data_IF_782908730212
#
_entry.id   IF_782908730212
#
_cell.length_a   1.000
_cell.length_b   1.000
_cell.length_c   1.000
_cell.angle_alpha   90.00
_cell.angle_beta   90.00
_cell.angle_gamma   90.00
#
_symmetry.space_group_name_H-M   'P 1'
#
loop_
_entity.id
_entity.type
_entity.pdbx_description
1 polymer ?
#
# COMPACT_ATOMS: atom_id res chain seq x y z
N UNK A 1 -61.64 3.63 -62.95
CA UNK A 1 -60.93 2.36 -63.26
C UNK A 1 -59.78 3.34 -63.49
N UNK A 2 -58.43 2.53 -62.98
CA UNK A 2 -57.34 2.76 -62.38
C UNK A 2 -56.24 2.58 -63.56
N UNK A 3 -55.11 2.63 -63.13
CA UNK A 3 -53.54 2.24 -62.97
C UNK A 3 -52.27 3.13 -63.20
N UNK A 4 -51.37 3.25 -62.32
CA UNK A 4 -50.99 2.35 -61.35
C UNK A 4 -49.58 2.61 -60.37
N UNK A 5 -49.41 2.22 -59.63
CA UNK A 5 -48.48 2.26 -58.48
C UNK A 5 -47.59 2.10 -58.42
N UNK A 6 -46.07 3.21 -58.11
CA UNK A 6 -44.99 2.24 -57.72
C UNK A 6 -44.23 3.16 -56.63
N UNK A 7 -43.46 1.83 -56.12
CA UNK A 7 -43.43 1.69 -55.02
C UNK A 7 -42.06 2.61 -54.12
N UNK A 8 -42.46 2.82 -52.63
CA UNK A 8 -41.10 2.16 -51.16
C UNK A 8 -39.86 2.82 -52.16
N UNK A 9 -38.97 3.72 -51.42
CA UNK A 9 -37.69 3.59 -51.26
C UNK A 9 -37.26 4.38 -49.68
N UNK A 10 -36.91 3.57 -48.53
CA UNK A 10 -36.78 4.29 -47.39
C UNK A 10 -35.46 5.26 -47.64
N UNK A 11 -35.51 6.02 -46.89
CA UNK A 11 -34.47 7.40 -46.59
C UNK A 11 -33.29 6.65 -45.93
N UNK A 12 -32.19 6.07 -46.12
CA UNK A 12 -31.22 5.54 -45.34
C UNK A 12 -30.90 7.19 -44.53
N UNK A 13 -30.72 6.36 -43.33
CA UNK A 13 -29.99 7.21 -41.88
C UNK A 13 -28.85 7.31 -42.33
N UNK A 14 -28.89 8.82 -42.74
CA UNK A 14 -27.16 9.20 -42.39
C UNK A 14 -26.21 8.73 -41.41
N UNK A 15 -25.08 8.36 -42.16
CA UNK A 15 -24.46 7.99 -40.69
C UNK A 15 -23.62 8.72 -39.57
N UNK A 16 -24.33 8.22 -38.15
CA UNK A 16 -23.91 9.07 -37.12
C UNK A 16 -22.19 9.43 -37.11
N UNK A 17 -21.96 10.67 -37.56
CA UNK A 17 -20.50 10.67 -37.29
C UNK A 17 -19.88 10.27 -35.61
N UNK A 18 -18.98 9.17 -36.15
CA UNK A 18 -18.25 8.95 -34.96
C UNK A 18 -17.23 10.13 -34.55
N UNK A 19 -18.14 10.81 -32.86
CA UNK A 19 -17.10 11.93 -32.63
C UNK A 19 -16.35 11.00 -31.86
N UNK A 20 -14.88 11.00 -32.69
CA UNK A 20 -13.87 10.61 -31.93
C UNK A 20 -13.99 11.15 -30.64
N UNK A 21 -13.79 10.23 -29.36
CA UNK A 21 -14.33 10.22 -28.26
C UNK A 21 -12.73 11.50 -27.68
N UNK A 22 -13.42 12.37 -27.32
CA UNK A 22 -12.21 13.41 -26.35
C UNK A 22 -11.85 12.99 -25.54
N UNK A 23 -10.69 12.28 -24.55
CA UNK A 23 -10.00 11.22 -23.57
C UNK A 23 -10.23 12.25 -22.40
N UNK A 24 -11.53 12.50 -22.29
CA UNK A 24 -12.14 13.26 -20.95
C UNK A 24 -13.14 12.04 -20.81
N UNK A 25 -12.73 11.47 -19.72
CA UNK A 25 -13.58 10.02 -20.19
C UNK A 25 -14.46 11.00 -18.92
N UNK A 26 -15.95 10.72 -19.17
CA UNK A 26 -17.47 11.12 -19.00
C UNK A 26 -17.63 10.00 -17.59
N UNK A 27 -16.81 9.29 -16.98
CA UNK A 27 -16.90 8.43 -16.17
C UNK A 27 -17.56 8.93 -14.62
N UNK A 28 -16.83 10.08 -14.27
CA UNK A 28 -17.26 10.46 -13.07
C UNK A 28 -18.48 10.68 -12.21
N UNK A 29 -19.39 11.46 -13.25
CA UNK A 29 -20.52 11.05 -12.56
C UNK A 29 -21.22 9.35 -12.20
N UNK A 30 -21.09 8.43 -13.37
CA UNK A 30 -21.08 7.27 -13.52
C UNK A 30 -20.81 6.28 -12.07
N UNK A 31 -19.68 6.59 -11.81
CA UNK A 31 -18.66 6.16 -10.55
C UNK A 31 -19.53 6.73 -9.51
N UNK A 32 -19.73 7.75 -9.31
CA UNK A 32 -20.19 7.87 -7.92
C UNK A 32 -21.72 7.97 -7.72
N UNK A 33 -22.53 7.34 -8.88
CA UNK A 33 -23.85 6.83 -9.05
C UNK A 33 -24.61 5.87 -8.02
N UNK A 34 -25.37 5.97 -7.11
CA UNK A 34 -26.23 5.08 -6.18
C UNK A 34 -26.77 3.87 -7.01
N UNK A 35 -26.84 3.31 -8.05
CA UNK A 35 -26.98 2.52 -8.59
C UNK A 35 -25.79 1.79 -9.24
N UNK A 36 -25.45 0.47 -7.97
CA UNK A 36 -24.06 -0.57 -8.17
C UNK A 36 -24.10 -0.91 -9.50
N UNK A 37 -24.86 -1.22 -10.25
CA UNK A 37 -24.72 -1.29 -11.97
C UNK A 37 -24.50 -0.38 -12.65
N UNK A 38 -24.71 0.97 -12.46
CA UNK A 38 -23.85 2.21 -13.35
C UNK A 38 -22.02 2.20 -12.60
N UNK A 39 -22.05 2.27 -11.27
CA UNK A 39 -20.99 1.78 -10.81
C UNK A 39 -20.13 0.66 -11.31
N UNK A 40 -20.43 -0.57 -11.20
CA UNK A 40 -19.52 -1.78 -12.32
C UNK A 40 -19.46 -1.08 -13.31
N UNK A 41 -20.34 -1.07 -14.47
CA UNK A 41 -20.09 -0.43 -15.44
C UNK A 41 -18.84 0.16 -15.79
N UNK A 42 -18.80 1.64 -14.74
CA UNK A 42 -17.93 2.63 -15.28
C UNK A 42 -16.45 2.29 -14.59
N UNK A 43 -16.69 1.53 -13.85
CA UNK A 43 -15.48 0.74 -13.06
C UNK A 43 -14.87 -0.16 -14.41
N UNK A 44 -15.42 -1.31 -14.96
CA UNK A 44 -15.03 -1.42 -16.18
C UNK A 44 -14.34 -1.19 -17.12
N UNK A 45 -15.26 -0.03 -17.67
CA UNK A 45 -14.40 0.73 -18.53
C UNK A 45 -13.27 1.52 -17.86
N UNK A 46 -13.53 1.57 -16.96
CA UNK A 46 -11.87 2.18 -16.34
C UNK A 46 -10.39 1.02 -16.19
N UNK A 47 -10.78 0.02 -16.03
CA UNK A 47 -10.17 -1.06 -15.84
C UNK A 47 -9.80 -1.22 -17.34
N UNK A 48 -10.74 -1.16 -18.77
CA UNK A 48 -10.34 -1.26 -19.60
C UNK A 48 -9.52 -0.16 -20.38
N UNK A 49 -9.45 0.94 -20.17
CA UNK A 49 -8.77 2.02 -20.07
C UNK A 49 -7.31 2.24 -19.45
N UNK A 50 -6.98 1.42 -18.22
CA UNK A 50 -6.11 1.82 -17.59
C UNK A 50 -5.47 0.37 -18.11
N UNK A 51 -5.51 -0.77 -18.81
CA UNK A 51 -5.32 -1.88 -19.27
C UNK A 51 -4.65 -1.71 -20.80
N UNK A 52 -5.57 -0.74 -21.52
CA UNK A 52 -5.14 -0.59 -22.36
C UNK A 52 -3.51 1.07 -22.06
N UNK A 53 -3.43 1.51 -21.78
CA UNK A 53 -2.80 2.14 -21.28
C UNK A 53 -2.47 3.34 -22.06
N UNK A 54 -1.00 3.87 -22.41
CA UNK A 54 -0.76 5.06 -23.20
C UNK A 54 -0.69 4.17 -24.82
N UNK A 55 -1.27 3.36 -24.87
CA UNK A 55 -0.90 2.27 -26.47
C UNK A 55 -2.03 2.67 -26.77
N UNK A 56 -2.25 3.52 -27.65
CA UNK A 56 -3.50 4.20 -28.49
C UNK A 56 -4.02 3.53 -29.62
N UNK A 57 -2.87 3.23 -30.25
CA UNK A 57 -2.74 2.66 -31.56
C UNK A 57 -2.50 1.13 -31.72
N UNK A 58 -2.03 0.53 -30.40
CA UNK A 58 -1.87 -0.47 -30.33
C UNK A 58 -0.67 -1.58 -31.44
N UNK A 59 0.66 -0.88 -31.30
CA UNK A 59 1.55 -0.91 -32.39
C UNK A 59 2.73 -1.48 -31.34
N UNK A 60 2.62 -1.01 -29.65
CA UNK A 60 3.47 -1.72 -28.74
C UNK A 60 3.32 -3.22 -28.54
N UNK A 61 4.87 -3.77 -28.25
CA UNK A 61 4.57 -4.98 -27.81
C UNK A 61 4.62 -5.27 -26.31
N UNK A 62 5.05 -3.95 -25.44
CA UNK A 62 5.21 -3.85 -24.14
C UNK A 62 4.21 -2.53 -23.73
N UNK A 63 3.41 -3.06 -22.59
CA UNK A 63 2.34 -1.90 -21.74
C UNK A 63 3.27 -0.31 -21.35
N UNK A 64 2.69 0.52 -22.58
CA UNK A 64 2.87 1.66 -22.42
C UNK A 64 2.51 2.25 -21.32
N UNK A 65 2.74 3.31 -20.45
CA UNK A 65 2.51 4.05 -18.92
C UNK A 65 1.62 5.40 -20.00
N UNK A 66 0.91 5.23 -19.33
CA UNK A 66 0.30 7.16 -19.36
C UNK A 66 0.73 8.42 -19.19
N UNK A 67 1.12 9.12 -19.93
CA UNK A 67 1.81 10.28 -19.46
C UNK A 67 1.54 10.74 -18.57
N UNK A 68 2.59 11.33 -17.08
CA UNK A 68 1.77 11.87 -15.78
C UNK A 68 1.08 13.11 -16.22
N UNK A 69 1.10 13.99 -17.41
CA UNK A 69 -0.39 15.03 -17.54
C UNK A 69 -1.42 13.93 -17.73
N UNK A 70 -1.62 12.93 -18.33
CA UNK A 70 -3.17 12.14 -18.16
C UNK A 70 -3.38 11.55 -17.21
N UNK A 71 -2.39 10.31 -16.63
CA UNK A 71 -2.35 10.10 -14.74
C UNK A 71 -2.96 11.50 -14.44
N UNK A 72 -2.09 12.62 -14.39
CA UNK A 72 -3.31 13.21 -13.05
C UNK A 72 -4.51 13.91 -13.39
N UNK A 73 -4.83 13.74 -14.83
CA UNK A 73 -6.20 14.17 -15.18
C UNK A 73 -6.96 13.20 -14.85
N UNK A 74 -6.89 12.22 -15.14
CA UNK A 74 -7.78 11.16 -14.61
C UNK A 74 -7.63 10.99 -12.83
N UNK A 75 -6.53 10.84 -12.40
CA UNK A 75 -6.82 10.84 -10.96
C UNK A 75 -7.70 12.40 -10.65
N UNK A 76 -7.51 13.56 -11.46
CA UNK A 76 -8.37 14.57 -10.76
C UNK A 76 -9.88 14.28 -11.37
N UNK A 77 -9.97 14.00 -12.27
CA UNK A 77 -11.49 13.06 -12.29
C UNK A 77 -12.08 12.13 -11.12
N UNK A 78 -11.28 11.15 -11.03
CA UNK A 78 -11.20 10.65 -10.03
C UNK A 78 -11.54 10.94 -8.28
N UNK A 79 -10.50 11.47 -8.21
CA UNK A 79 -10.55 12.64 -6.83
C UNK A 79 -11.82 13.37 -7.00
N UNK A 80 -12.53 13.94 -7.75
CA UNK A 80 -13.47 14.65 -7.22
C UNK A 80 -15.09 13.95 -7.96
N UNK A 81 -14.49 12.95 -8.33
CA UNK A 81 -15.95 11.83 -8.67
C UNK A 81 -15.35 10.84 -6.52
N UNK A 82 -14.93 11.07 -6.15
CA UNK A 82 -15.06 10.81 -4.46
C UNK A 82 -15.06 11.71 -4.11
N UNK A 83 -15.06 12.94 -4.08
CA UNK A 83 -15.38 14.04 -3.34
C UNK A 83 -16.97 14.52 -3.70
N UNK A 84 -17.51 14.13 -4.99
CA UNK A 84 -19.33 14.12 -4.56
C UNK A 84 -19.99 13.21 -4.37
N UNK A 85 -19.34 11.94 -3.64
CA UNK A 85 -20.03 10.83 -2.78
C UNK A 85 -20.21 11.26 -1.23
N UNK A 86 -21.83 11.43 -1.24
CA UNK A 86 -22.01 11.99 0.33
C UNK A 86 -22.52 10.89 0.72
N UNK A 87 -22.87 9.97 0.51
CA UNK A 87 -23.81 8.74 1.28
C UNK A 87 -22.80 7.81 1.92
N UNK A 88 -22.29 7.47 2.82
CA UNK A 88 -21.58 6.71 3.80
C UNK A 88 -21.34 5.48 2.96
N UNK A 89 -22.78 4.45 2.64
CA UNK A 89 -22.17 2.89 2.18
C UNK A 89 -21.93 3.24 0.91
N UNK A 90 -22.03 4.14 0.25
CA UNK A 90 -21.22 4.58 -1.46
C UNK A 90 -20.26 5.22 -1.34
N UNK A 91 -19.87 5.93 0.00
CA UNK A 91 -18.16 6.50 -0.09
C UNK A 91 -17.43 5.02 0.17
N UNK A 92 -17.93 4.06 1.12
CA UNK A 92 -17.09 2.81 1.50
C UNK A 92 -16.86 1.87 0.62
N UNK A 93 -17.95 1.89 -0.65
CA UNK A 93 -17.81 0.95 -2.00
C UNK A 93 -17.38 1.34 -2.99
N UNK A 94 -17.44 2.98 -2.82
CA UNK A 94 -16.15 3.58 -4.11
C UNK A 94 -14.69 3.23 -3.55
N UNK A 95 -14.80 3.19 -2.16
CA UNK A 95 -12.99 3.48 -1.99
C UNK A 95 -12.33 2.50 -2.51
N UNK A 96 -13.16 1.42 -2.02
CA UNK A 96 -13.14 -0.50 -1.57
C UNK A 96 -12.87 -0.58 -3.86
N UNK A 97 -13.86 -0.06 -4.95
CA UNK A 97 -13.96 -0.49 -6.05
C UNK A 97 -12.27 0.57 -6.24
N UNK A 98 -12.35 1.72 -5.75
CA UNK A 98 -11.20 2.58 -6.46
C UNK A 98 -9.71 1.66 -6.42
N UNK A 99 -9.81 1.13 -5.14
CA UNK A 99 -8.50 0.52 -4.45
C UNK A 99 -8.43 -0.67 -5.26
N UNK A 100 -9.10 -1.35 -5.92
CA UNK A 100 -8.98 -2.88 -5.94
C UNK A 100 -8.33 -2.54 -7.83
N UNK A 101 -8.94 -1.77 -7.98
CA UNK A 101 -8.17 -1.18 -9.54
C UNK A 101 -6.93 -1.61 -9.96
N UNK A 102 -5.93 -1.43 -8.67
CA UNK A 102 -4.53 -1.44 -8.41
C UNK A 102 -4.42 -3.12 -8.68
N UNK A 103 -5.16 -4.14 -8.35
CA UNK A 103 -5.24 -5.55 -8.45
C UNK A 103 -6.02 -6.08 -9.65
N UNK A 104 -6.83 -5.33 -10.55
CA UNK A 104 -7.45 -5.48 -11.84
C UNK A 104 -6.98 -5.16 -13.38
N UNK A 105 -6.13 -4.18 -12.95
CA UNK A 105 -5.11 -3.75 -14.25
C UNK A 105 -4.96 -4.96 -14.71
N UNK A 106 -5.12 -5.10 -16.36
CA UNK A 106 -4.54 -6.23 -17.51
C UNK A 106 -4.45 -5.87 -18.76
N UNK A 107 -3.25 -5.37 -18.92
CA UNK A 107 -2.50 -5.11 -19.96
C UNK A 107 -3.04 -6.36 -20.93
N UNK A 108 -2.89 -5.82 -21.99
CA UNK A 108 -2.82 -6.67 -23.10
C UNK A 108 -1.58 -7.95 -23.34
N UNK A 109 -0.27 -7.42 -23.21
CA UNK A 109 0.52 -8.04 -22.87
C UNK A 109 0.87 -9.03 -21.81
N UNK A 110 0.92 -10.02 -22.25
CA UNK A 110 0.70 -11.26 -21.45
C UNK A 110 2.66 -11.02 -19.98
N UNK A 111 2.63 -10.06 -19.96
CA UNK A 111 4.00 -9.96 -19.07
C UNK A 111 3.27 -9.72 -17.74
N UNK A 112 3.66 -10.55 -16.44
CA UNK A 112 3.77 -10.24 -15.02
C UNK A 112 3.64 -8.62 -14.79
N UNK A 113 5.17 -8.69 -15.74
CA UNK A 113 5.68 -7.16 -15.40
C UNK A 113 5.25 -6.15 -15.85
N UNK A 114 4.71 -6.30 -16.88
CA UNK A 114 3.85 -4.97 -17.72
C UNK A 114 2.46 -4.71 -16.73
N UNK A 115 1.82 -5.88 -16.24
CA UNK A 115 0.89 -6.07 -15.28
C UNK A 115 1.00 -5.10 -13.63
N UNK A 116 2.42 -5.54 -13.49
CA UNK A 116 2.64 -4.78 -12.16
C UNK A 116 3.52 -3.04 -12.33
N UNK A 117 3.74 -2.94 -13.59
CA UNK A 117 4.01 -2.12 -13.91
C UNK A 117 2.88 -0.68 -14.09
N UNK A 118 1.71 -1.34 -14.62
CA UNK A 118 0.44 -0.05 -15.35
C UNK A 118 -0.28 0.18 -13.82
N UNK A 119 0.01 -1.40 -12.83
CA UNK A 119 -0.77 -1.10 -11.28
C UNK A 119 0.18 -0.01 -10.45
N UNK A 120 1.53 -0.06 -10.45
CA UNK A 120 2.53 0.78 -9.58
C UNK A 120 2.49 1.93 -10.49
N UNK A 121 2.10 2.35 -11.70
CA UNK A 121 1.77 3.64 -12.50
C UNK A 121 0.55 4.08 -11.87
N UNK A 122 -0.32 3.70 -11.74
CA UNK A 122 -1.65 4.13 -11.18
C UNK A 122 -1.57 4.57 -9.41
N UNK A 123 -0.92 3.44 -8.67
CA UNK A 123 -0.76 3.75 -7.57
C UNK A 123 0.07 5.18 -7.40
N UNK A 124 0.83 5.24 -7.83
CA UNK A 124 1.91 6.72 -8.27
C UNK A 124 0.97 7.91 -8.48
N UNK A 125 0.21 7.90 -9.12
CA UNK A 125 -0.73 8.96 -9.74
C UNK A 125 -2.00 8.83 -8.93
N UNK A 126 -2.07 8.11 -7.86
CA UNK A 126 -3.36 8.45 -6.42
C UNK A 126 -2.51 8.98 -5.68
N UNK A 127 -1.23 8.45 -5.55
CA UNK A 127 -0.58 9.46 -4.18
C UNK A 127 0.27 10.60 -4.29
N UNK A 128 0.54 11.13 -5.60
CA UNK A 128 0.43 12.59 -6.53
C UNK A 128 -0.82 13.35 -6.24
N UNK A 129 -2.13 12.71 -7.02
CA UNK A 129 -3.33 13.55 -6.30
C UNK A 129 -3.30 13.97 -5.05
N UNK A 130 -3.34 12.68 -4.51
CA UNK A 130 -3.84 12.99 -2.61
C UNK A 130 -2.31 13.65 -2.03
N UNK A 131 -1.31 14.30 -2.23
CA UNK A 131 -0.62 15.23 -1.73
C UNK A 131 -1.11 16.51 -2.60
N UNK A 132 -1.60 16.23 -3.92
CA UNK A 132 -1.70 17.58 -4.26
C UNK A 132 -2.78 18.60 -3.62
N UNK A 133 -3.94 17.68 -3.53
CA UNK A 133 -5.59 17.95 -3.21
C UNK A 133 -5.69 18.36 -1.69
N UNK A 134 -5.09 17.56 -1.06
CA UNK A 134 -5.12 17.68 0.75
C UNK A 134 -4.95 18.97 0.79
N UNK A 135 -4.36 19.77 1.11
CA UNK A 135 -4.68 21.03 1.53
C UNK A 135 -6.16 21.64 1.03
N UNK A 136 -6.81 21.50 -0.18
CA UNK A 136 -8.10 21.94 -0.42
C UNK A 136 -9.29 20.99 0.26
N UNK A 137 -9.38 19.74 0.96
CA UNK A 137 -9.78 18.85 1.47
C UNK A 137 -10.57 19.70 2.99
N UNK A 138 -12.18 20.07 2.55
CA UNK A 138 -12.26 20.43 3.72
C UNK A 138 -13.15 19.66 4.65
N UNK A 139 -13.02 19.83 6.28
CA UNK A 139 -13.16 18.79 7.59
C UNK A 139 -14.40 18.03 7.32
N UNK A 140 -15.34 18.58 6.63
CA UNK A 140 -16.55 17.36 6.57
C UNK A 140 -15.88 16.27 5.92
N UNK A 141 -15.22 16.50 4.51
CA UNK A 141 -14.79 15.32 3.88
C UNK A 141 -13.71 14.48 3.76
N UNK A 142 -12.65 14.82 5.37
CA UNK A 142 -11.48 14.30 5.56
C UNK A 142 -11.80 12.88 5.91
N UNK A 143 -12.52 12.31 6.67
CA UNK A 143 -12.83 11.12 6.75
C UNK A 143 -13.17 10.37 5.91
N UNK A 144 -13.75 10.44 4.75
CA UNK A 144 -14.03 9.54 3.25
C UNK A 144 -12.38 9.56 2.57
N UNK A 145 -11.48 10.29 2.96
CA UNK A 145 -10.30 10.61 1.94
C UNK A 145 -9.29 9.43 2.92
N UNK A 146 -9.34 10.03 4.36
CA UNK A 146 -8.36 8.62 4.76
C UNK A 146 -8.75 7.38 4.90
N UNK A 147 -10.47 6.54 5.43
CA UNK A 147 -10.50 5.92 4.14
C UNK A 147 -10.13 5.46 2.80
N UNK A 148 -10.11 6.65 2.35
CA UNK A 148 -9.75 5.98 0.71
C UNK A 148 -8.25 5.64 1.10
N UNK A 149 -7.45 6.33 1.75
CA UNK A 149 -5.61 5.90 1.82
C UNK A 149 -5.75 4.54 2.59
N UNK A 150 -6.61 4.38 3.55
CA UNK A 150 -6.45 2.94 4.09
C UNK A 150 -6.56 1.73 3.09
N UNK A 151 -7.77 1.84 2.12
CA UNK A 151 -7.87 0.87 1.42
C UNK A 151 -6.92 1.17 0.15
N UNK A 152 -6.06 1.98 -0.14
CA UNK A 152 -5.13 1.78 -0.91
C UNK A 152 -3.83 1.22 -0.29
N UNK A 153 -3.72 1.48 0.98
CA UNK A 153 -2.20 1.42 1.73
C UNK A 153 -2.81 -0.70 1.65
N UNK A 154 -4.38 -1.05 1.80
CA UNK A 154 -4.41 -1.97 2.05
C UNK A 154 -4.09 -3.31 0.42
N UNK A 155 -4.31 -2.23 -0.64
CA UNK A 155 -4.49 -2.84 -1.57
C UNK A 155 -3.19 -2.99 -2.31
N UNK A 156 -2.36 -1.90 -2.23
CA UNK A 156 -0.83 -2.08 -2.33
C UNK A 156 -0.42 -3.20 -1.74
N UNK A 157 -0.41 -3.75 0.01
CA UNK A 157 0.03 -4.63 0.55
C UNK A 157 -0.81 -6.05 -0.15
N UNK A 158 -1.51 -5.66 -0.56
CA UNK A 158 -2.00 -7.02 -1.40
C UNK A 158 -1.70 -7.69 -3.38
N UNK A 159 -1.36 -5.89 -3.53
CA UNK A 159 -0.35 -6.13 -4.68
C UNK A 159 0.98 -6.82 -4.74
N UNK A 160 1.72 -6.35 -3.34
CA UNK A 160 3.28 -6.54 -3.45
C UNK A 160 3.22 -7.83 -2.40
N UNK A 161 2.26 -8.86 -2.28
CA UNK A 161 2.02 -10.51 -1.94
C UNK A 161 1.76 -10.53 -3.41
N UNK A 162 0.83 -10.84 -4.32
CA UNK A 162 0.92 -11.23 -5.81
C UNK A 162 1.92 -11.29 -6.33
N UNK A 163 2.71 -10.16 -6.25
CA UNK A 163 3.94 -9.85 -6.66
C UNK A 163 5.16 -10.94 -5.92
N UNK A 164 4.54 -11.79 -4.89
CA UNK A 164 5.80 -12.88 -4.33
C UNK A 164 6.44 -11.64 -3.49
N UNK A 165 6.36 -10.68 -2.61
CA UNK A 165 7.43 -9.80 -2.15
C UNK A 165 8.57 -9.04 -3.13
N UNK A 166 8.51 -9.38 -4.45
CA UNK A 166 10.15 -9.60 -4.84
C UNK A 166 11.01 -7.67 -4.63
N UNK A 167 11.89 -8.20 -4.34
CA UNK A 167 12.64 -6.65 -4.24
C UNK A 167 12.28 -5.60 -4.75
N UNK A 168 11.75 -5.81 -6.29
CA UNK A 168 11.83 -4.63 -7.08
C UNK A 168 10.50 -4.02 -7.07
N UNK A 169 9.76 -5.40 -6.60
CA UNK A 169 8.36 -4.23 -6.38
C UNK A 169 7.71 -3.17 -4.79
N UNK A 170 8.71 -4.25 -3.80
CA UNK A 170 8.89 -3.09 -2.69
C UNK A 170 9.73 -2.09 -2.87
N UNK A 171 10.99 -2.11 -3.78
CA UNK A 171 11.78 -0.86 -3.93
C UNK A 171 10.53 -0.14 -5.13
N UNK A 172 9.76 -0.37 -5.90
CA UNK A 172 8.77 0.84 -6.65
C UNK A 172 7.54 1.31 -5.82
N UNK A 173 7.25 0.75 -4.62
CA UNK A 173 5.91 1.11 -3.82
C UNK A 173 7.38 2.29 -2.94
N UNK A 174 8.37 1.70 -2.40
CA UNK A 174 8.82 2.53 -1.13
C UNK A 174 9.60 3.57 -1.91
N UNK A 175 9.96 4.08 -3.72
CA UNK A 175 10.11 4.91 -4.20
C UNK A 175 9.12 6.44 -4.10
N UNK A 176 8.04 5.55 -4.31
CA UNK A 176 6.44 6.56 -4.65
C UNK A 176 6.84 6.92 -3.23
N UNK A 177 6.17 6.12 -2.03
CA UNK A 177 6.27 6.70 -0.43
C UNK A 177 7.22 7.81 -0.57
N UNK A 178 8.57 7.42 -0.78
CA UNK A 178 9.40 8.78 -0.07
C UNK A 178 10.32 9.45 -1.34
N UNK A 179 10.35 9.10 -2.43
CA UNK A 179 10.17 10.31 -3.43
C UNK A 179 9.78 12.14 -3.08
N UNK A 180 10.39 12.94 -3.62
CA UNK A 180 10.08 14.52 -3.54
C UNK A 180 8.99 14.15 -4.41
N UNK A 181 7.85 15.08 -3.40
CA UNK A 181 6.68 15.48 -3.31
C UNK A 181 5.45 14.08 -2.93
N UNK A 182 6.37 12.92 -2.81
CA UNK A 182 5.54 11.47 -2.27
C UNK A 182 4.71 11.80 -0.95
N UNK A 183 4.20 11.17 -0.20
CA UNK A 183 3.21 11.15 0.43
C UNK A 183 4.16 10.97 2.01
N UNK A 184 5.27 10.68 1.96
CA UNK A 184 5.89 10.74 2.93
C UNK A 184 7.16 10.48 2.75
N UNK A 185 7.33 11.72 2.12
CA UNK A 185 8.85 12.82 2.54
C UNK A 185 8.98 13.84 3.65
N UNK A 186 10.11 13.52 4.03
CA UNK A 186 10.86 14.94 5.07
C UNK A 186 11.47 16.34 4.50
N UNK A 187 11.83 16.06 3.28
CA UNK A 187 12.60 16.99 2.46
C UNK A 187 11.24 18.45 1.75
N UNK A 188 10.62 17.83 1.19
CA UNK A 188 9.64 18.80 0.75
C UNK A 188 7.96 19.15 1.95
N UNK A 189 8.32 20.65 2.74
CA UNK A 189 7.42 21.25 3.48
C UNK A 189 6.41 21.44 2.90
N UNK A 190 6.01 21.42 1.38
CA UNK A 190 5.11 21.43 1.21
C UNK A 190 3.81 20.50 1.27
N UNK A 191 4.26 19.18 1.53
CA UNK A 191 3.16 17.57 1.59
C UNK A 191 2.89 18.15 3.13
N UNK A 192 1.49 17.69 3.40
CA UNK A 192 1.00 17.87 4.81
C UNK A 192 1.43 16.94 5.21
N UNK A 193 2.09 16.70 6.48
CA UNK A 193 2.41 15.61 7.68
C UNK A 193 1.38 14.87 8.40
N UNK A 194 0.38 15.42 8.22
CA UNK A 194 -1.25 14.79 8.31
C UNK A 194 -1.36 13.41 7.58
N UNK A 195 -0.69 13.46 6.11
CA UNK A 195 -0.71 12.07 5.12
C UNK A 195 0.52 11.32 5.93
N UNK A 196 1.35 11.79 6.44
CA UNK A 196 2.34 10.78 6.41
C UNK A 196 2.30 10.06 8.30
N UNK A 197 1.77 10.74 8.93
CA UNK A 197 0.83 10.32 10.13
C UNK A 197 -0.14 9.74 9.80
N UNK A 198 -1.41 9.44 9.05
CA UNK A 198 -2.00 8.56 9.10
C UNK A 198 -1.81 7.48 8.29
N UNK A 199 -0.45 7.60 7.21
CA UNK A 199 0.23 5.79 6.91
C UNK A 199 0.51 5.26 8.04
N UNK A 200 1.16 6.19 8.96
CA UNK A 200 2.00 5.46 10.21
C UNK A 200 0.71 4.94 10.86
N UNK A 201 -0.39 5.39 10.99
CA UNK A 201 -1.51 4.92 12.11
C UNK A 201 -1.95 3.60 11.35
N UNK A 202 -2.18 3.47 9.89
CA UNK A 202 -2.99 2.17 9.68
C UNK A 202 -1.74 1.29 9.09
N UNK A 203 -0.74 1.51 8.77
CA UNK A 203 0.14 0.88 8.33
C UNK A 203 0.50 -0.73 8.65
N UNK A 204 0.18 -0.97 10.08
CA UNK A 204 0.59 -2.43 10.84
C UNK A 204 -1.26 -3.42 10.27
N UNK A 205 -2.27 -2.22 10.68
CA UNK A 205 -3.67 -2.87 10.48
C UNK A 205 -3.77 -3.52 9.11
N UNK A 206 -3.38 -2.85 8.12
CA UNK A 206 -3.67 -3.09 6.72
C UNK A 206 -2.54 -4.02 6.53
N UNK A 207 -1.47 -4.34 6.62
CA UNK A 207 -0.47 -5.25 6.33
C UNK A 207 -0.98 -6.69 7.55
N UNK A 208 -1.45 -6.22 8.54
CA UNK A 208 -1.60 -7.49 8.88
C UNK A 208 -2.97 -7.96 8.21
N UNK A 209 -4.01 -7.33 7.87
CA UNK A 209 -5.26 -7.74 7.58
C UNK A 209 -5.03 -8.22 5.79
N UNK A 210 -3.62 -8.04 5.06
CA UNK A 210 -3.48 -8.09 3.87
C UNK A 210 -2.66 -9.61 4.23
N UNK A 211 -1.93 -9.92 5.32
CA UNK A 211 -1.41 -11.09 5.58
C UNK A 211 -2.15 -12.50 6.07
N UNK A 212 -3.12 -11.58 6.64
CA UNK A 212 -4.52 -12.51 7.00
C UNK A 212 -5.19 -13.49 5.86
N UNK A 213 -4.70 -13.28 5.06
CA UNK A 213 -5.76 -13.40 3.38
C UNK A 213 -4.78 -15.05 3.13
N UNK A 214 -6.01 -15.83 3.19
CA UNK A 214 -5.48 -17.45 3.03
C UNK A 214 -4.75 -17.37 2.05
N UNK A 215 -4.71 -16.85 1.26
CA UNK A 215 -3.88 -16.71 -0.25
C UNK A 215 -2.23 -16.66 0.14
N UNK A 216 -2.33 -15.99 1.25
CA UNK A 216 -0.64 -15.49 1.72
C UNK A 216 0.12 -16.99 2.30
N UNK A 217 -0.95 -17.77 3.01
CA UNK A 217 -0.03 -19.03 3.59
C UNK A 217 0.92 -19.74 2.23
N UNK A 218 0.19 -20.05 1.22
CA UNK A 218 0.81 -20.44 0.38
C UNK A 218 2.40 -19.48 -0.34
N UNK A 219 2.27 -18.01 -0.04
CA UNK A 219 3.04 -17.45 -0.55
C UNK A 219 4.32 -17.11 -0.04
N UNK A 220 5.62 -17.05 -0.59
CA UNK A 220 6.47 -16.28 0.17
C UNK A 220 6.89 -15.72 1.44
N UNK A 221 6.94 -15.73 2.42
CA UNK A 221 7.20 -14.73 3.76
C UNK A 221 7.93 -13.41 3.40
N UNK A 222 6.52 -12.30 3.75
CA UNK A 222 7.02 -10.83 3.84
C UNK A 222 8.26 -10.67 4.32
N UNK A 223 9.04 -9.80 3.64
CA UNK A 223 10.30 -9.03 4.26
C UNK A 223 9.98 -7.71 4.91
N UNK A 224 9.78 -7.92 6.38
CA UNK A 224 9.23 -6.79 7.36
C UNK A 224 9.74 -5.51 7.13
N UNK A 225 11.40 -5.83 7.00
CA UNK A 225 12.30 -4.97 7.42
C UNK A 225 12.48 -3.85 5.79
N UNK A 226 12.21 -4.41 5.06
CA UNK A 226 12.24 -3.75 3.46
C UNK A 226 10.62 -3.30 3.78
N UNK A 227 10.00 -3.84 4.17
CA UNK A 227 8.35 -2.99 3.94
C UNK A 227 8.16 -2.02 4.87
N UNK A 228 8.67 -1.93 5.90
CA UNK A 228 8.81 -0.70 6.82
C UNK A 228 9.69 0.11 6.67
N UNK A 229 10.98 -0.16 5.56
CA UNK A 229 11.67 0.82 5.44
C UNK A 229 11.06 2.75 5.19
N UNK A 230 10.01 2.76 4.74
CA UNK A 230 9.58 4.10 4.33
C UNK A 230 9.20 5.03 5.70
N UNK A 231 8.93 4.08 6.73
CA UNK A 231 8.57 4.12 8.27
C UNK A 231 10.30 4.47 8.87
N UNK A 232 11.11 4.07 8.87
CA UNK A 232 12.86 4.15 9.24
C UNK A 232 13.30 5.19 9.25
N UNK A 233 13.57 5.19 7.56
CA UNK A 233 13.65 6.76 6.71
C UNK A 233 12.80 7.89 7.86
N UNK A 234 12.12 8.02 7.46
CA UNK A 234 10.92 8.78 7.89
C UNK A 234 11.32 8.73 9.37
N UNK A 235 11.30 8.59 10.45
CA UNK A 235 12.12 8.26 11.93
C UNK A 235 12.97 8.81 12.06
N UNK A 236 13.78 8.69 11.59
CA UNK A 236 15.55 9.25 11.74
C UNK A 236 15.74 10.63 10.84
N UNK A 237 15.35 10.62 10.20
CA UNK A 237 15.47 11.87 8.86
C UNK A 237 14.41 13.30 9.14
N UNK A 238 13.06 12.72 9.84
CA UNK A 238 11.74 13.77 10.21
C UNK A 238 12.62 14.81 10.94
N UNK A 239 12.56 16.39 10.82
CA UNK A 239 12.45 17.93 11.82
C UNK A 239 11.54 17.83 12.55
N UNK A 240 10.11 17.04 12.76
CA UNK A 240 9.21 17.39 13.54
C UNK A 240 8.79 16.41 14.52
N UNK A 241 8.94 16.87 15.68
CA UNK A 241 8.78 15.85 17.01
C UNK A 241 7.78 14.96 16.36
N UNK A 242 6.63 15.70 16.45
CA UNK A 242 5.16 14.90 16.67
C UNK A 242 5.05 14.15 15.25
N UNK A 243 5.70 13.98 14.74
CA UNK A 243 6.08 12.57 13.31
C UNK A 243 6.62 11.82 13.49
N UNK A 244 7.49 11.96 14.55
CA UNK A 244 8.65 11.11 15.28
C UNK A 244 7.97 10.24 16.41
N UNK A 245 6.81 11.31 17.06
CA UNK A 245 6.42 10.03 18.03
C UNK A 245 5.87 9.56 17.63
N UNK A 246 4.65 10.32 17.01
CA UNK A 246 3.81 9.06 16.28
C UNK A 246 4.14 7.55 15.47
N UNK A 247 5.17 7.93 14.57
CA UNK A 247 5.84 6.52 14.11
C UNK A 247 6.47 5.65 15.14
N UNK A 248 6.68 6.33 16.26
CA UNK A 248 7.12 5.20 17.71
C UNK A 248 5.61 4.96 17.98
N UNK A 249 4.47 5.45 18.45
CA UNK A 249 3.67 5.45 19.28
C UNK A 249 2.29 4.38 18.24
N UNK A 250 2.92 4.47 16.80
CA UNK A 250 1.85 3.92 16.20
C UNK A 250 2.42 2.43 15.01
N UNK A 251 3.97 2.95 15.11
CA UNK A 251 4.18 1.88 14.13
C UNK A 251 5.23 1.23 15.25
N UNK A 252 6.82 1.38 15.91
CA UNK A 252 7.48 0.63 15.92
C UNK A 252 7.05 0.27 17.65
N UNK A 253 6.53 0.86 18.72
CA UNK A 253 6.37 0.69 19.52
C UNK A 253 5.84 -0.68 19.64
N UNK A 254 4.09 -0.52 18.90
CA UNK A 254 3.38 -1.72 19.35
C UNK A 254 3.91 -2.72 18.70
N UNK A 255 4.52 -2.92 17.70
CA UNK A 255 5.31 -3.81 16.99
C UNK A 255 6.38 -4.45 17.51
N UNK A 256 6.92 -3.24 18.50
CA UNK A 256 8.34 -4.23 19.52
C UNK A 256 7.68 -5.07 20.45
N UNK A 257 6.42 -4.65 21.04
CA UNK A 257 6.01 -5.02 22.09
C UNK A 257 5.15 -6.61 21.59
N UNK A 258 4.82 -6.73 20.26
CA UNK A 258 4.20 -7.63 19.68
C UNK A 258 5.52 -8.79 19.56
N UNK A 259 5.97 -8.20 18.95
CA UNK A 259 7.00 -9.33 19.10
C UNK A 259 7.75 -9.89 20.11
N UNK A 260 7.93 -8.81 21.11
CA UNK A 260 8.78 -9.53 22.70
C UNK A 260 7.26 -10.42 23.29
N UNK A 261 6.37 -10.31 23.04
CA UNK A 261 5.11 -10.75 23.61
C UNK A 261 5.17 -12.57 23.04
N UNK A 262 5.73 -12.22 21.46
CA UNK A 262 5.41 -13.68 21.04
C UNK A 262 6.67 -14.16 21.19
N UNK A 263 7.69 -13.83 21.31
CA UNK A 263 9.27 -14.45 21.90
C UNK A 263 9.15 -15.75 22.71
N UNK A 264 9.28 -16.91 22.13
CA UNK A 264 9.36 -17.63 23.68
C UNK A 264 9.98 -17.36 24.56
N UNK A 265 9.50 -16.95 26.07
CA UNK A 265 10.36 -16.88 26.86
C UNK A 265 10.83 -18.53 27.65
N UNK A 266 12.24 -18.55 27.49
CA UNK A 266 12.84 -19.41 28.50
C UNK A 266 12.19 -19.96 29.76
N UNK A 267 11.42 -19.21 30.45
CA UNK A 267 10.46 -19.27 31.40
C UNK A 267 9.42 -20.40 31.71
N UNK A 268 8.34 -20.36 30.77
CA UNK A 268 7.62 -21.21 30.39
C UNK A 268 7.61 -22.59 30.67
N UNK A 269 8.55 -23.61 29.91
CA UNK A 269 8.67 -24.56 30.23
C UNK A 269 8.37 -25.48 31.87
N UNK A 270 7.89 -24.60 32.52
CA UNK A 270 7.47 -25.40 33.91
C UNK A 270 6.01 -25.10 34.62
N UNK A 271 5.05 -24.73 33.76
CA UNK A 271 3.95 -24.32 34.03
C UNK A 271 3.11 -24.74 32.93
N UNK A 272 3.29 -25.80 32.34
CA UNK A 272 2.48 -26.78 31.40
C UNK A 272 1.57 -28.01 32.40
N UNK A 273 0.93 -27.83 33.50
CA UNK A 273 0.17 -28.61 34.10
C UNK A 273 -1.19 -27.46 34.75
N UNK A 274 -1.82 -26.71 34.01
CA UNK A 274 -3.00 -26.33 33.92
C UNK A 274 -4.56 -26.54 32.85
N UNK A 275 -5.05 -26.66 32.66
CA UNK A 275 -6.16 -26.32 31.22
C UNK A 275 -7.31 -25.66 31.91
N UNK A 276 -7.38 -23.88 31.63
CA UNK A 276 -7.95 -23.27 31.86
C UNK A 276 -8.83 -23.31 30.71
N UNK A 277 -10.02 -23.37 31.17
CA UNK A 277 -11.46 -23.09 30.39
C UNK A 277 -11.30 -21.47 29.24
N UNK A 278 -11.54 -22.90 27.96
CA UNK A 278 -11.24 -21.58 26.48
C UNK A 278 -12.45 -20.25 26.68
N UNK A 279 -11.74 -18.93 26.99
CA UNK A 279 -12.44 -17.98 26.29
C UNK A 279 -11.73 -17.49 24.95
N UNK A 280 -12.81 -17.10 24.18
CA UNK A 280 -12.39 -16.41 22.95
C UNK A 280 -10.82 -16.00 22.94
N UNK A 281 -9.51 -16.82 22.37
CA UNK A 281 -8.78 -16.28 22.25
C UNK A 281 -8.51 -14.71 21.51
N UNK A 282 -8.33 -13.90 22.11
CA UNK A 282 -8.59 -12.19 21.19
C UNK A 282 -6.92 -12.28 20.23
N UNK A 283 -7.18 -12.84 19.38
CA UNK A 283 -6.06 -12.74 18.68
C UNK A 283 -4.86 -11.97 18.98
N UNK A 284 -3.76 -12.26 19.31
CA UNK A 284 -2.75 -11.61 19.39
C UNK A 284 -2.37 -10.58 18.47
N UNK A 285 -2.47 -9.16 19.14
CA UNK A 285 -2.30 -7.77 18.24
C UNK A 285 -0.98 -7.87 17.23
N UNK A 286 -1.68 -8.15 15.69
CA UNK A 286 -0.69 -8.43 15.05
C UNK A 286 0.42 -9.97 14.85
N UNK A 287 -0.83 -10.52 14.90
CA UNK A 287 -0.39 -12.38 14.92
C UNK A 287 -0.06 -12.26 13.42
N UNK A 288 -0.65 -12.22 12.23
CA UNK A 288 -0.71 -12.42 11.08
C UNK A 288 1.40 -12.00 10.41
N UNK A 289 1.23 -10.87 11.03
CA UNK A 289 2.64 -10.27 10.87
C UNK A 289 4.04 -11.08 11.66
N UNK A 290 3.78 -11.48 12.89
CA UNK A 290 4.56 -12.36 13.39
C UNK A 290 4.62 -14.16 12.33
N UNK A 291 3.32 -14.45 11.98
CA UNK A 291 3.39 -15.55 11.74
C UNK A 291 4.08 -15.56 9.96
N UNK A 292 3.63 -14.79 9.36
CA UNK A 292 4.16 -14.62 8.16
C UNK A 292 4.85 -13.59 7.19
N UNK A 293 5.80 -13.60 8.22
CA UNK A 293 6.92 -12.46 8.18
C UNK A 293 8.77 -12.72 8.46
N UNK A 294 9.16 -11.90 7.60
CA UNK A 294 10.91 -12.77 7.54
C UNK A 294 11.83 -11.66 8.01
N UNK A 295 13.48 -11.68 8.02
CA UNK A 295 14.43 -11.11 8.39
C UNK A 295 14.80 -10.82 7.19
N UNK A 296 15.59 -11.58 6.64
CA UNK A 296 16.53 -12.12 5.72
C UNK A 296 16.28 -11.19 4.25
N UNK A 297 16.78 -11.69 3.30
CA UNK A 297 17.01 -11.01 1.44
C UNK A 297 15.60 -11.51 0.99
N UNK A 298 15.21 -11.08 0.47
CA UNK A 298 14.06 -11.40 -0.64
C UNK A 298 14.06 -12.96 -1.38
N UNK A 299 12.42 -13.62 -1.28
CA UNK A 299 12.60 -14.52 -1.84
C UNK A 299 12.20 -15.86 -1.05
N UNK A 300 13.32 -15.97 0.13
CA UNK A 300 12.92 -16.84 0.97
C UNK A 300 11.89 -17.32 1.51
N UNK A 301 11.76 -18.30 1.63
CA UNK A 301 10.14 -19.12 2.43
C UNK A 301 10.23 -19.19 3.66
N UNK A 302 11.34 -19.05 4.02
CA UNK A 302 11.90 -19.55 5.70
C UNK A 302 10.92 -18.08 6.65
N UNK A 303 10.36 -18.31 7.36
CA UNK A 303 9.29 -17.39 8.09
C UNK A 303 10.20 -17.30 9.22
N UNK A 304 11.17 -15.91 10.07
CA UNK A 304 11.86 -16.03 10.88
C UNK A 304 10.84 -15.98 12.14
N UNK A 305 11.57 -16.80 13.22
CA UNK A 305 10.98 -15.91 14.66
C UNK A 305 10.59 -14.78 15.54
N UNK A 306 9.42 -14.67 16.45
CA UNK A 306 9.11 -13.43 16.64
C UNK A 306 10.81 -12.88 17.12
N UNK A 307 11.75 -13.80 17.64
CA UNK A 307 13.03 -12.89 18.32
C UNK A 307 13.61 -12.54 17.33
N UNK A 308 14.14 -13.25 16.29
CA UNK A 308 14.72 -12.60 14.87
C UNK A 308 14.46 -11.47 14.35
N UNK A 309 12.55 -11.59 13.95
CA UNK A 309 12.23 -10.19 13.31
C UNK A 309 12.29 -8.76 14.32
N UNK A 310 12.22 -9.52 15.45
CA UNK A 310 13.00 -8.20 17.00
C UNK A 310 13.71 -7.68 16.39
N UNK A 311 15.07 -8.38 16.63
CA UNK A 311 16.37 -8.26 16.35
C UNK A 311 16.77 -7.46 14.73
N UNK A 312 16.55 -8.52 14.09
CA UNK A 312 16.50 -7.29 12.42
C UNK A 312 16.11 -6.22 12.21
N UNK A 313 14.58 -5.96 12.87
CA UNK A 313 14.17 -4.95 12.82
C UNK A 313 14.77 -3.66 13.43
N UNK A 314 15.03 -3.79 14.97
CA UNK A 314 16.44 -2.73 15.63
C UNK A 314 17.27 -2.69 15.03
N UNK A 315 17.69 -3.86 14.21
CA UNK A 315 19.43 -3.74 13.46
C UNK A 315 18.72 -2.47 12.50
N UNK A 316 18.27 -2.67 11.45
CA UNK A 316 17.69 -2.00 10.59
C UNK A 316 17.06 -0.10 11.06
N UNK A 317 16.56 -0.02 12.08
CA UNK A 317 16.59 1.22 12.25
C UNK A 317 17.65 1.71 13.51
N UNK A 318 18.55 0.84 14.02
CA UNK A 318 20.16 1.58 14.04
C UNK A 318 20.81 2.39 12.76
N UNK A 319 20.55 1.17 11.91
CA UNK A 319 21.58 1.41 10.77
C UNK A 319 21.12 2.86 9.88
N UNK A 320 19.48 3.10 9.70
CA UNK A 320 18.95 3.88 9.72
C UNK A 320 19.75 4.97 10.15
N UNK A 321 19.76 4.92 11.41
CA UNK A 321 20.32 6.60 12.73
C UNK A 321 21.27 6.45 12.46
N UNK A 322 22.18 5.68 12.57
CA UNK A 322 23.86 5.58 12.04
C UNK A 322 24.08 6.64 10.62
N UNK A 323 23.14 6.36 9.31
CA UNK A 323 23.62 7.41 8.04
C UNK A 323 23.65 8.71 8.55
N UNK A 324 24.57 9.00 7.96
CA UNK A 324 24.54 10.88 8.24
C UNK A 324 23.67 11.56 7.79
N UNK A 325 22.51 11.21 7.02
CA UNK A 325 21.40 12.12 6.81
C UNK A 325 20.67 11.85 8.17
N UNK A 326 20.88 10.89 8.64
CA UNK A 326 19.72 11.04 10.19
C UNK A 326 19.53 12.40 11.05
N UNK A 327 19.03 13.24 11.67
CA UNK A 327 19.13 13.84 12.36
C UNK A 327 19.59 13.75 13.70
N UNK A 328 20.46 14.35 14.46
CA UNK A 328 21.21 13.97 15.83
C UNK A 328 20.48 13.51 16.79
N UNK A 329 19.05 14.35 16.95
CA UNK A 329 17.57 14.75 18.11
C UNK A 329 17.51 13.01 17.74
N UNK A 330 17.14 12.74 16.73
CA UNK A 330 16.37 11.23 16.19
C UNK A 330 16.91 10.39 16.68
N UNK A 331 18.77 10.11 16.07
CA UNK A 331 19.81 9.14 16.54
C UNK A 331 20.00 8.93 17.93
N UNK A 332 19.83 9.75 18.80
CA UNK A 332 19.92 9.59 20.16
C UNK A 332 18.46 8.97 20.53
N UNK A 333 17.28 8.95 20.21
CA UNK A 333 16.11 8.49 20.60
C UNK A 333 16.09 7.23 19.99
N UNK A 334 16.52 6.91 18.55
CA UNK A 334 16.62 5.58 18.01
C UNK A 334 17.78 4.67 18.82
N UNK A 335 18.95 5.22 19.62
CA UNK A 335 19.92 4.48 19.97
C UNK A 335 18.98 4.47 21.33
N UNK A 336 18.02 5.42 22.21
CA UNK A 336 17.63 4.53 23.77
C UNK A 336 16.78 3.82 23.55
N UNK A 337 15.81 3.76 22.01
CA UNK A 337 15.09 2.41 22.24
C UNK A 337 15.88 1.36 21.87
N UNK A 338 17.05 1.40 21.21
CA UNK A 338 17.66 -0.12 21.13
C UNK A 338 17.98 -0.50 22.46
N UNK A 339 19.08 0.72 23.23
CA UNK A 339 19.25 -0.21 24.46
C UNK A 339 18.36 -0.81 25.22
N UNK A 340 17.08 0.09 25.18
CA UNK A 340 15.89 -0.32 26.02
C UNK A 340 15.10 -1.40 25.98
N UNK A 341 15.70 -2.29 24.82
CA UNK A 341 15.35 -3.34 23.90
C UNK A 341 16.08 -4.56 24.13
N UNK A 342 17.37 -3.88 24.74
CA UNK A 342 17.91 -5.27 25.22
C UNK A 342 19.09 -5.10 23.33
N UNK A 343 19.62 -4.19 22.45
CA UNK A 343 19.90 -4.62 21.58
C UNK A 343 21.76 -5.09 21.37
N UNK A 344 21.95 -4.57 22.88
CA UNK A 344 23.44 -4.95 22.91
C UNK A 344 23.89 -6.35 23.49
N UNK A 345 22.98 -7.00 24.13
CA UNK A 345 23.13 -7.67 24.69
C UNK A 345 23.14 -10.09 24.12
N UNK A 346 22.95 -9.61 22.79
CA UNK A 346 23.12 -10.70 21.85
C UNK A 346 24.18 -10.69 20.60
N UNK A 347 25.42 -10.21 21.16
CA UNK A 347 26.24 -9.78 19.77
C UNK A 347 27.91 -10.93 20.87
N UNK A 348 27.55 -10.90 22.02
CA UNK A 348 28.25 -11.57 22.86
C UNK A 348 28.02 -13.20 23.12
N UNK A 349 27.37 -13.80 22.60
CA UNK A 349 26.95 -15.36 22.40
C UNK A 349 27.76 -16.16 21.08
N UNK A 350 28.45 -15.26 20.63
CA UNK A 350 28.91 -16.07 19.91
C UNK A 350 30.56 -16.33 19.69
N UNK A 351 31.23 -16.15 20.76
CA UNK A 351 32.75 -16.06 20.97
C UNK A 351 33.36 -16.97 22.48
N UNK A 352 32.12 -17.70 22.25
CA UNK A 352 33.26 -18.77 23.92
C UNK A 352 33.42 -19.96 23.42
N UNK A 353 32.79 -20.68 21.74
CA UNK A 353 32.75 -22.21 22.13
C UNK A 353 34.10 -22.40 21.14
N UNK A 354 35.34 -21.51 21.20
CA UNK A 354 36.29 -22.32 20.63
C UNK A 354 37.81 -22.02 21.59
N UNK A 355 37.64 -22.61 22.90
CA UNK A 355 38.80 -22.92 23.63
C UNK A 355 39.01 -23.71 24.81
N UNK A 356 38.52 -24.73 24.84
CA UNK A 356 39.17 -26.54 25.25
C UNK A 356 38.83 -27.51 24.38
N UNK A 357 39.81 -27.76 23.72
CA UNK A 357 40.28 -28.88 23.73
C UNK A 357 42.13 -29.09 23.89
N UNK A 358 43.06 -29.55 24.37
CA UNK A 358 43.78 -30.03 24.70
C UNK A 358 44.17 -31.61 24.63
#
# INVERSE_FOLDING_TARGET
MPSATSRKGKSRAAPAEETKAQAAMPLGKQLAHTDKKVRDRAIAGLIAFLSQGGDTEGESSSYVRLDDDEMAKLWKGLFYCFWMSDKPLVQQALAADLAELLLQIKPKTASSQDRFDASIAFLEGFWDAIVREWAGIDRLRMDKYYLLMRKYVNATFRLLAREKWEKNAIQAVNRILTKDGGPMTWQDRRVPTSISTHIADIYLDELNKALALPEVDSQPACPLTAVLEPHIILLTRTSTSTVHTRLMSSVFSPLLECLTLASPSLSLQQDAERPTKKSKKEEPMFAHIVMHSCVGQEGQTDRSSARELKKGLLKRMFEAAANEKATESNRRKVYQVWREEGGDDDDDDDEDEEEDDE
#
